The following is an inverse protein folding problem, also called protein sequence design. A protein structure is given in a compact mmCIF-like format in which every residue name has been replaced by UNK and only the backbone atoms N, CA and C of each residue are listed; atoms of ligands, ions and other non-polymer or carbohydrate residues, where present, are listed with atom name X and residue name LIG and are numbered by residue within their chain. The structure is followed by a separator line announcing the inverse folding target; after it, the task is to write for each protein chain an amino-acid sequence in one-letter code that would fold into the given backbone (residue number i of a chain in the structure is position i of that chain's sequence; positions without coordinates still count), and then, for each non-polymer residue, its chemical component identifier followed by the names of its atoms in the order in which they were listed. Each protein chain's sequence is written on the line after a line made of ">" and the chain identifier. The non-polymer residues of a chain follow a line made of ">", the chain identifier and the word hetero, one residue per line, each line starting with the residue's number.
data_IF_794844592171
#
_entry.id   IF_794844592171
#
_cell.length_a   1.000
_cell.length_b   1.000
_cell.length_c   1.000
_cell.angle_alpha   90.00
_cell.angle_beta   90.00
_cell.angle_gamma   90.00
#
_symmetry.space_group_name_H-M   'P 1'
#
loop_
_entity.id
_entity.type
_entity.pdbx_description
1 polymer ?
#
# COMPACT_ATOMS: atom_id res chain seq x y z
N UNK A 1 39.74 15.47 8.90
CA UNK A 1 38.25 14.92 9.17
C UNK A 1 38.37 13.67 9.92
N UNK A 2 38.04 14.17 11.49
CA UNK A 2 37.52 13.20 12.46
C UNK A 2 36.16 12.57 11.47
N UNK A 3 36.63 11.17 12.38
CA UNK A 3 35.52 10.19 11.81
C UNK A 3 34.18 10.46 12.75
N UNK A 4 33.33 10.72 11.41
CA UNK A 4 31.58 10.62 12.31
C UNK A 4 30.86 9.62 12.26
N UNK A 5 29.22 9.61 12.85
CA UNK A 5 28.53 8.10 13.03
C UNK A 5 28.58 7.92 11.30
N UNK A 6 28.28 6.72 10.85
CA UNK A 6 28.05 6.18 9.54
C UNK A 6 26.77 6.03 9.06
N UNK A 7 25.90 5.66 9.91
CA UNK A 7 24.48 5.58 9.94
C UNK A 7 23.65 5.67 11.34
N UNK A 8 22.67 6.02 11.53
CA UNK A 8 21.54 6.39 12.32
C UNK A 8 20.04 5.65 12.18
N UNK A 9 19.45 5.37 13.02
CA UNK A 9 17.61 5.38 12.31
C UNK A 9 17.18 5.91 14.29
N UNK A 10 17.99 6.62 15.16
CA UNK A 10 17.75 7.07 16.18
C UNK A 10 15.86 7.96 16.55
N UNK A 11 15.92 8.65 15.20
CA UNK A 11 14.53 9.28 15.30
C UNK A 11 14.12 9.08 14.38
N UNK A 12 14.12 7.96 13.34
CA UNK A 12 13.04 7.48 12.86
C UNK A 12 11.17 7.44 13.30
N UNK A 13 11.51 6.36 14.26
CA UNK A 13 10.80 6.02 15.19
C UNK A 13 9.83 6.94 15.30
N UNK A 14 10.27 8.48 16.12
CA UNK A 14 9.50 9.17 16.38
C UNK A 14 8.87 9.96 15.17
N UNK A 15 9.79 10.25 13.90
CA UNK A 15 9.02 10.85 12.85
C UNK A 15 7.94 10.30 12.57
N UNK A 16 8.08 8.69 12.10
CA UNK A 16 6.93 8.05 12.20
C UNK A 16 5.67 8.20 12.50
N UNK A 17 5.82 8.09 13.90
CA UNK A 17 4.69 8.15 15.03
C UNK A 17 4.09 9.49 14.75
N UNK A 18 5.09 10.78 15.07
CA UNK A 18 4.53 12.21 14.60
C UNK A 18 3.14 12.28 13.96
N UNK A 19 2.60 12.06 13.23
CA UNK A 19 1.46 11.80 12.50
C UNK A 19 0.83 10.70 12.36
N UNK A 20 1.22 9.69 13.19
CA UNK A 20 1.12 8.02 12.89
C UNK A 20 0.83 7.56 12.00
N UNK A 21 1.11 6.51 11.82
CA UNK A 21 1.30 5.31 10.55
C UNK A 21 -0.29 5.06 10.20
N UNK A 22 -0.57 5.90 9.03
CA UNK A 22 -2.03 5.44 8.60
C UNK A 22 -2.24 4.05 8.01
N UNK A 23 -3.32 3.49 8.37
CA UNK A 23 -3.97 2.77 7.67
C UNK A 23 -4.11 2.57 6.17
N UNK A 24 -3.92 1.80 5.50
CA UNK A 24 -4.79 1.72 4.17
C UNK A 24 -6.34 2.10 4.14
N UNK A 25 -6.89 2.75 2.99
CA UNK A 25 -8.13 2.90 3.56
C UNK A 25 -9.29 1.70 3.15
N UNK A 26 -10.13 1.32 3.41
CA UNK A 26 -10.88 -0.12 3.23
C UNK A 26 -11.92 0.86 2.09
N UNK A 27 -12.38 0.36 0.90
CA UNK A 27 -13.28 0.61 0.12
C UNK A 27 -14.04 -0.65 -0.22
N UNK A 28 -15.56 0.29 -0.55
CA UNK A 28 -16.75 -1.37 -0.62
C UNK A 28 -16.39 -2.30 -1.88
N UNK A 29 -15.35 -1.67 -2.97
CA UNK A 29 -15.18 -2.52 -3.96
C UNK A 29 -13.32 -2.20 -3.95
N UNK A 30 -12.47 -3.15 -3.98
CA UNK A 30 -11.34 -3.09 -4.41
C UNK A 30 -10.79 -3.19 -5.87
N UNK A 31 -9.78 -2.84 -5.84
CA UNK A 31 -9.12 -2.75 -7.23
C UNK A 31 -8.80 -4.29 -7.84
N UNK A 32 -9.35 -4.37 -9.19
CA UNK A 32 -9.13 -5.98 -10.15
C UNK A 32 -7.92 -6.30 -10.57
N UNK A 33 -7.30 -4.99 -10.06
CA UNK A 33 -5.82 -5.36 -11.14
C UNK A 33 -4.56 -7.02 -10.39
N UNK A 34 -4.75 -7.65 -11.44
CA UNK A 34 -3.66 -8.69 -10.77
C UNK A 34 -4.90 -10.03 -10.77
N UNK A 35 -5.96 -9.77 -10.75
CA UNK A 35 -7.45 -10.71 -11.02
C UNK A 35 -7.11 -11.46 -12.13
N UNK A 36 -7.08 -13.07 -11.85
CA UNK A 36 -7.47 -13.56 -13.37
C UNK A 36 -8.50 -12.89 -14.32
N UNK A 37 -7.86 -13.37 -15.82
CA UNK A 37 -8.48 -12.23 -16.59
C UNK A 37 -10.02 -13.45 -16.99
N UNK A 38 -9.63 -14.29 -16.88
CA UNK A 38 -11.24 -15.47 -17.79
C UNK A 38 -12.00 -14.92 -16.68
N UNK A 39 -11.98 -14.83 -15.42
CA UNK A 39 -12.65 -14.33 -14.47
C UNK A 39 -13.53 -13.12 -14.94
N UNK A 40 -12.58 -12.07 -15.27
CA UNK A 40 -12.72 -10.83 -15.54
C UNK A 40 -13.79 -10.47 -16.81
N UNK A 41 -12.92 -11.73 -17.89
CA UNK A 41 -13.98 -11.75 -19.02
C UNK A 41 -15.34 -12.28 -18.97
N UNK A 42 -15.75 -13.09 -18.10
CA UNK A 42 -17.09 -13.53 -17.57
C UNK A 42 -18.02 -12.44 -16.72
N UNK A 43 -17.32 -12.16 -15.72
CA UNK A 43 -17.91 -11.46 -14.83
C UNK A 43 -18.27 -9.82 -15.67
N UNK A 44 -17.61 -9.90 -16.89
CA UNK A 44 -18.36 -8.33 -17.95
C UNK A 44 -19.52 -8.78 -18.73
N UNK A 45 -19.57 -10.04 -19.05
CA UNK A 45 -20.53 -10.39 -19.66
C UNK A 45 -21.75 -10.73 -18.79
N UNK A 46 -21.59 -11.44 -17.45
CA UNK A 46 -22.52 -11.64 -16.15
C UNK A 46 -23.15 -10.41 -16.37
N UNK A 47 -22.71 -9.33 -16.46
CA UNK A 47 -22.79 -8.03 -15.74
C UNK A 47 -23.29 -6.96 -17.06
N UNK A 48 -23.41 -7.12 -18.18
CA UNK A 48 -24.29 -6.77 -19.42
C UNK A 48 -25.32 -7.14 -19.35
N UNK A 49 -25.53 -8.87 -19.08
CA UNK A 49 -27.15 -9.56 -19.00
C UNK A 49 -28.05 -8.18 -18.00
#
# INVERSE_FOLDING_TARGET
>A
MAKSKNHTNHNQNRKAHRNGIKKPKRFRHESTLGMDAKFLKNQRFSKKA
#
